data_IF_036295835813
#
_entry.id   IF_036295835813
#
_cell.length_a   1.000
_cell.length_b   1.000
_cell.length_c   1.000
_cell.angle_alpha   90.00
_cell.angle_beta   90.00
_cell.angle_gamma   90.00
#
_symmetry.space_group_name_H-M   'P 1'
#
loop_
_entity.id
_entity.type
_entity.pdbx_description
1 polymer ?
#
# COMPACT_ATOMS: atom_id res chain seq x y z
N UNK A 1 10.15 -9.12 17.97
CA UNK A 1 8.77 -8.48 18.04
C UNK A 1 9.04 -7.18 17.24
N UNK A 2 8.10 -7.13 16.04
CA UNK A 2 7.27 -5.97 15.84
C UNK A 2 5.87 -6.45 14.54
N UNK A 3 5.17 -6.23 14.90
CA UNK A 3 3.41 -6.32 14.92
C UNK A 3 3.21 -4.74 14.28
N UNK A 4 4.48 -4.50 13.19
CA UNK A 4 3.77 -2.78 12.78
C UNK A 4 2.35 -3.10 11.77
N UNK A 5 1.85 -2.37 11.99
CA UNK A 5 0.50 -1.98 11.35
C UNK A 5 0.80 -2.09 10.14
N UNK A 6 0.49 -3.19 9.10
CA UNK A 6 1.00 -2.92 8.02
C UNK A 6 0.10 -1.41 7.32
N UNK A 7 0.79 -0.59 6.33
CA UNK A 7 0.00 0.36 5.75
C UNK A 7 -0.67 -0.08 4.68
N UNK A 8 -1.85 -0.26 4.90
CA UNK A 8 -2.47 -0.40 3.30
C UNK A 8 -3.71 0.25 2.91
N UNK A 9 -4.13 0.57 1.96
CA UNK A 9 -5.09 1.12 1.41
C UNK A 9 -6.65 1.06 2.19
N UNK A 10 -7.39 1.90 2.66
CA UNK A 10 -8.71 1.97 3.46
C UNK A 10 -9.13 2.85 2.49
N UNK A 11 -10.66 2.85 2.67
CA UNK A 11 -11.43 4.10 2.56
C UNK A 11 -11.43 5.22 2.50
N UNK A 12 -10.95 5.13 3.89
CA UNK A 12 -10.33 6.61 4.36
C UNK A 12 -9.31 6.98 4.20
N UNK A 13 -8.18 6.51 3.70
CA UNK A 13 -6.93 6.93 3.07
C UNK A 13 -6.45 7.19 1.67
N UNK A 14 -7.80 6.14 0.91
CA UNK A 14 -7.19 6.07 -0.62
C UNK A 14 -7.25 7.45 -1.38
N UNK A 15 -8.11 8.03 -1.23
CA UNK A 15 -7.87 9.74 -1.66
C UNK A 15 -6.78 10.10 -1.28
N UNK A 16 -5.74 10.15 -0.16
CA UNK A 16 -4.91 10.67 -0.17
C UNK A 16 -3.67 10.00 -0.37
N UNK A 17 -3.71 8.78 -0.90
CA UNK A 17 -2.59 8.09 -1.52
C UNK A 17 -2.31 8.53 -3.32
N UNK A 18 -3.56 8.78 -3.72
CA UNK A 18 -3.82 9.32 -5.03
C UNK A 18 -2.99 10.64 -5.36
N UNK A 19 -2.76 11.16 -4.17
CA UNK A 19 -2.21 12.98 -3.80
C UNK A 19 -0.58 11.86 -4.43
N UNK A 20 0.22 13.00 -5.43
CA UNK A 20 1.75 12.82 -5.87
C UNK A 20 2.64 12.96 -3.95
N UNK A 21 3.56 12.40 -3.71
CA UNK A 21 4.21 12.27 -2.40
C UNK A 21 3.52 11.81 -1.38
N UNK A 22 2.47 11.35 -1.55
CA UNK A 22 1.97 10.55 -0.27
C UNK A 22 2.22 9.45 0.63
N UNK A 23 3.60 8.76 -0.20
CA UNK A 23 4.19 7.62 0.39
C UNK A 23 4.95 8.30 0.97
N UNK A 24 5.39 9.29 0.79
CA UNK A 24 6.61 10.27 1.17
C UNK A 24 6.38 10.55 2.98
N UNK A 25 5.00 10.86 2.99
CA UNK A 25 4.52 11.27 4.32
C UNK A 25 4.26 10.05 5.45
N UNK A 26 3.94 9.20 4.78
CA UNK A 26 3.71 7.75 5.15
C UNK A 26 4.89 6.84 5.38
N UNK A 27 6.26 7.13 4.82
CA UNK A 27 7.05 6.35 4.54
C UNK A 27 7.77 5.70 5.68
N UNK A 28 7.59 6.15 7.04
CA UNK A 28 7.82 5.13 8.46
C UNK A 28 6.81 4.24 8.53
N UNK A 29 5.75 4.28 8.27
CA UNK A 29 4.63 3.31 8.32
C UNK A 29 4.64 2.04 6.97
N UNK A 30 5.50 2.58 5.95
CA UNK A 30 5.06 1.97 4.76
C UNK A 30 6.36 0.51 5.40
N UNK A 31 5.94 -1.23 4.73
CA UNK A 31 6.62 -2.10 4.97
C UNK A 31 8.42 -2.02 4.15
N UNK A 32 9.19 -2.49 4.47
CA UNK A 32 10.42 -2.61 3.82
C UNK A 32 10.36 -2.92 2.89
N UNK A 33 9.46 -3.97 2.55
CA UNK A 33 9.54 -4.35 0.63
C UNK A 33 9.14 -3.06 -0.03
N UNK A 34 7.58 -2.28 0.35
CA UNK A 34 7.34 -1.83 -0.07
C UNK A 34 8.61 -0.07 -0.48
N UNK A 35 9.15 0.13 0.87
CA UNK A 35 10.57 1.01 0.82
C UNK A 35 11.49 0.45 -0.47
N UNK A 36 11.75 -0.64 -0.22
CA UNK A 36 12.68 -1.21 -1.24
C UNK A 36 12.27 -1.22 -3.02
N UNK A 37 10.77 -1.68 -2.83
CA UNK A 37 10.24 -1.32 -4.77
C UNK A 37 9.97 0.42 -5.18
N UNK A 38 10.03 1.15 -4.24
CA UNK A 38 9.70 2.50 -4.66
C UNK A 38 11.28 2.65 -4.59
N UNK A 39 12.16 2.65 -4.17
CA UNK A 39 13.98 2.97 -4.43
C UNK A 39 14.50 2.22 -5.67
N UNK A 40 13.83 0.91 -5.99
CA UNK A 40 14.22 0.42 -6.81
C UNK A 40 13.37 1.19 -8.15
N UNK A 41 12.28 1.54 -8.11
CA UNK A 41 11.56 2.18 -9.43
C UNK A 41 11.96 3.32 -9.13
N UNK A 42 12.33 4.24 -8.31
CA UNK A 42 13.25 5.45 -8.63
C UNK A 42 14.75 5.50 -9.82
N UNK A 43 15.34 4.43 -9.06
CA UNK A 43 16.69 4.24 -9.62
C UNK A 43 16.21 3.53 -11.13
N UNK A 44 15.23 3.05 -11.48
CA UNK A 44 15.11 2.57 -12.82
C UNK A 44 14.39 3.90 -13.81
N UNK A 45 14.16 4.85 -13.01
CA UNK A 45 13.30 6.08 -13.61
C UNK A 45 11.62 5.84 -13.97
N UNK A 46 11.30 4.94 -13.32
CA UNK A 46 9.88 4.22 -13.37
C UNK A 46 9.26 4.91 -12.87
N UNK A 47 8.43 5.83 -13.27
CA UNK A 47 7.12 6.76 -12.94
C UNK A 47 5.92 6.25 -11.57
N UNK A 48 5.84 5.47 -12.25
CA UNK A 48 4.70 4.88 -11.77
C UNK A 48 4.89 3.25 -11.27
N UNK A 49 4.41 3.10 -9.89
CA UNK A 49 4.52 1.45 -8.98
C UNK A 49 3.31 1.00 -8.57
N UNK A 50 2.68 0.11 -9.14
CA UNK A 50 1.50 -0.32 -8.38
C UNK A 50 1.93 -1.85 -7.42
N UNK A 51 1.15 -1.29 -6.26
CA UNK A 51 0.91 -2.37 -5.25
C UNK A 51 -0.44 -2.19 -4.62
N UNK A 52 -0.81 -3.69 -4.48
CA UNK A 52 -2.08 -4.11 -4.76
C UNK A 52 -2.86 -3.86 -3.30
N UNK A 53 -2.05 -3.74 -2.43
CA UNK A 53 -1.78 -4.07 -0.65
C UNK A 53 -2.56 -2.21 -1.00
N UNK A 54 -1.73 -1.35 -1.69
CA UNK A 54 -2.03 0.16 -1.22
C UNK A 54 -2.88 0.62 -2.75
N UNK A 55 -2.99 -0.08 -4.38
CA UNK A 55 -3.77 0.33 -5.01
C UNK A 55 -5.62 -0.31 -4.62
N UNK A 56 -5.65 -1.38 -4.20
CA UNK A 56 -7.20 -1.91 -3.14
C UNK A 56 -7.32 -1.66 -2.03
N UNK A 57 -8.53 -1.41 -1.60
CA UNK A 57 -9.19 -0.89 -0.62
C UNK A 57 -9.38 -2.15 0.41
N UNK A 58 -8.59 -2.46 1.00
CA UNK A 58 -8.47 -3.42 2.24
C UNK A 58 -9.32 -3.19 3.17
N UNK A 59 -10.46 -2.40 3.18
CA UNK A 59 -11.27 -2.42 4.11
C UNK A 59 -12.62 -3.07 3.83
N UNK A 60 -12.35 -3.23 2.58
CA UNK A 60 -14.17 -4.15 2.13
C UNK A 60 -13.98 -5.71 2.41
N UNK A 61 -14.36 -5.94 3.44
CA UNK A 61 -14.01 -7.58 4.09
C UNK A 61 -15.08 -8.27 3.34
N UNK A 62 -15.67 -7.54 2.20
CA UNK A 62 -16.90 -8.28 1.64
C UNK A 62 -16.64 -9.39 0.82
N UNK A 63 -15.34 -10.26 0.64
CA UNK A 63 -14.42 -10.97 -0.08
C UNK A 63 -14.27 -12.54 0.67
N UNK A 64 -14.86 -12.85 1.63
CA UNK A 64 -14.74 -14.01 2.02
C UNK A 64 -15.81 -14.77 2.84
N UNK A 65 -16.56 -14.80 2.51
CA UNK A 65 -18.13 -16.04 2.29
C UNK A 65 -18.51 -16.64 1.98
N UNK A 66 -17.59 -17.37 0.27
CA UNK A 66 -18.03 -18.56 -0.46
C UNK A 66 -17.13 -18.76 -0.56
N UNK A 67 -16.65 -20.22 -0.36
CA UNK A 67 -16.27 -21.35 -1.00
C UNK A 67 -15.15 -22.15 0.21
N UNK A 68 -16.28 -22.86 1.10
CA UNK A 68 -16.03 -23.87 2.26
C UNK A 68 -17.05 -23.98 2.19
N UNK A 69 -18.22 -24.89 0.98
CA UNK A 69 -19.40 -26.19 1.31
C UNK A 69 -18.23 -27.41 0.95
#
# INVERSE_FOLDING_TARGET
GNTGTVFQATKANFQELEVPGSFIRHWEALSMTVKDAILLTEKLEIPFLWVDRLCIVQDDENSMQHNIS
#
